data_IF_523478809422
#
_entry.id   IF_523478809422
#
_cell.length_a   1.000
_cell.length_b   1.000
_cell.length_c   1.000
_cell.angle_alpha   90.00
_cell.angle_beta   90.00
_cell.angle_gamma   90.00
#
_symmetry.space_group_name_H-M   'P 1'
#
loop_
_entity.id
_entity.type
_entity.pdbx_description
1 polymer ?
#
# COMPACT_ATOMS: atom_id res chain seq x y z
N UNK A 1 -2.78 -30.72 -14.97
CA UNK A 1 -3.72 -29.83 -14.65
C UNK A 1 -3.14 -28.64 -13.72
N UNK A 2 -2.99 -27.67 -14.51
CA UNK A 2 -2.20 -26.39 -13.55
C UNK A 2 -3.40 -25.81 -12.45
N UNK A 3 -3.16 -26.01 -11.08
CA UNK A 3 -4.22 -25.17 -10.42
C UNK A 3 -4.74 -23.77 -10.78
N UNK A 4 -5.88 -23.36 -11.04
CA UNK A 4 -6.32 -21.48 -11.20
C UNK A 4 -5.54 -21.37 -10.24
N UNK A 5 -4.67 -19.59 -10.26
CA UNK A 5 -3.76 -19.18 -9.40
C UNK A 5 -5.13 -18.38 -8.45
N UNK A 6 -4.59 -18.30 -7.37
CA UNK A 6 -5.38 -17.88 -6.14
C UNK A 6 -5.68 -16.40 -6.25
N UNK A 7 -6.95 -16.08 -6.14
CA UNK A 7 -7.80 -14.93 -6.89
C UNK A 7 -7.14 -13.63 -6.04
N UNK A 8 -6.56 -13.70 -5.12
CA UNK A 8 -5.86 -12.32 -4.46
C UNK A 8 -4.81 -12.03 -5.42
N UNK A 9 -4.24 -12.72 -6.72
CA UNK A 9 -3.09 -12.54 -7.68
C UNK A 9 -3.31 -11.47 -8.41
N UNK A 10 -5.10 -11.12 -8.74
CA UNK A 10 -5.53 -10.00 -9.53
C UNK A 10 -6.20 -9.26 -8.75
N UNK A 11 -7.09 -9.81 -7.77
CA UNK A 11 -7.58 -8.94 -6.71
C UNK A 11 -7.25 -7.57 -6.08
N UNK A 12 -5.48 -8.31 -5.57
CA UNK A 12 -4.89 -7.25 -4.86
C UNK A 12 -5.52 -5.67 -5.68
N UNK A 13 -4.73 -5.40 -6.89
CA UNK A 13 -4.95 -4.82 -7.21
C UNK A 13 -6.39 -3.76 -7.93
N UNK A 14 -6.78 -4.73 -8.85
CA UNK A 14 -7.79 -4.38 -9.39
C UNK A 14 -9.04 -4.46 -8.49
N UNK A 15 -9.29 -4.81 -7.02
CA UNK A 15 -10.18 -4.59 -5.97
C UNK A 15 -9.42 -3.70 -5.06
N UNK A 16 -8.66 -4.35 -4.43
CA UNK A 16 -8.30 -3.70 -2.93
C UNK A 16 -7.37 -2.54 -3.22
N UNK A 17 -6.17 -1.91 -4.16
CA UNK A 17 -5.95 -0.76 -4.28
C UNK A 17 -6.83 -0.37 -4.73
N UNK A 18 -7.56 -0.21 -6.24
CA UNK A 18 -8.42 0.65 -6.84
C UNK A 18 -9.44 0.98 -6.01
N UNK A 19 -10.53 -0.16 -5.25
CA UNK A 19 -11.35 0.68 -3.69
C UNK A 19 -10.41 1.47 -3.39
N UNK A 20 -9.51 1.25 -2.49
CA UNK A 20 -9.07 2.13 -1.47
C UNK A 20 -8.59 3.77 -2.21
N UNK A 21 -7.48 3.52 -3.19
CA UNK A 21 -7.86 4.57 -3.96
C UNK A 21 -9.25 5.32 -4.44
N UNK A 22 -10.02 4.75 -4.91
CA UNK A 22 -11.26 5.69 -5.20
C UNK A 22 -12.36 6.39 -3.68
N UNK A 23 -11.96 5.66 -2.88
CA UNK A 23 -12.52 6.20 -1.40
C UNK A 23 -11.80 7.37 -1.17
N UNK A 24 -9.88 7.47 -0.89
CA UNK A 24 -9.42 8.34 -0.48
C UNK A 24 -9.63 9.73 -1.38
N UNK A 25 -9.83 9.76 -2.76
CA UNK A 25 -9.72 10.27 -3.70
C UNK A 25 -10.81 11.34 -3.27
N UNK A 26 -12.44 10.39 -3.16
CA UNK A 26 -13.77 11.24 -3.13
C UNK A 26 -13.61 12.33 -1.72
N UNK A 27 -12.67 12.41 -0.64
CA UNK A 27 -12.73 13.40 -0.36
C UNK A 27 -11.70 14.72 -0.57
N UNK A 28 -11.21 14.87 -1.65
CA UNK A 28 -10.06 15.64 -2.25
C UNK A 28 -10.59 16.80 -3.05
N UNK A 29 -9.86 18.00 -3.04
CA UNK A 29 -10.56 19.02 -3.38
C UNK A 29 -9.79 19.65 -4.77
N UNK A 30 -9.98 20.60 -5.37
CA UNK A 30 -9.32 21.70 -6.29
C UNK A 30 -7.77 21.55 -5.97
N UNK A 31 -7.57 22.26 -4.95
CA UNK A 31 -6.43 23.10 -3.86
C UNK A 31 -5.56 21.37 -3.82
N UNK A 32 -5.57 20.51 -3.58
CA UNK A 32 -5.10 19.07 -2.96
C UNK A 32 -3.90 18.80 -4.14
N UNK A 33 -4.33 18.94 -5.30
CA UNK A 33 -3.73 18.70 -6.68
C UNK A 33 -2.28 17.95 -6.39
N UNK A 34 -1.20 18.86 -5.66
CA UNK A 34 0.38 18.27 -6.00
C UNK A 34 0.02 16.56 -4.74
N UNK A 35 -0.86 16.22 -4.00
CA UNK A 35 -0.91 15.60 -3.18
C UNK A 35 -1.65 14.68 -4.15
N UNK A 36 -2.53 14.96 -4.44
CA UNK A 36 -3.46 13.70 -5.63
C UNK A 36 -1.96 13.32 -6.16
N UNK A 37 -1.29 14.11 -6.92
CA UNK A 37 -0.42 13.38 -7.90
C UNK A 37 0.47 12.87 -7.54
N UNK A 38 1.01 13.02 -6.46
CA UNK A 38 2.12 12.17 -5.66
C UNK A 38 1.13 11.34 -4.98
N UNK A 39 -0.06 10.81 -4.56
CA UNK A 39 -0.96 9.65 -4.45
C UNK A 39 -1.28 9.19 -5.64
N UNK A 40 -1.43 9.34 -6.84
CA UNK A 40 -1.33 8.81 -8.10
C UNK A 40 -0.35 7.55 -8.29
N UNK A 41 0.98 8.67 -8.02
CA UNK A 41 2.49 8.12 -8.59
C UNK A 41 2.59 6.72 -7.70
N UNK A 42 1.97 6.88 -6.14
CA UNK A 42 2.31 5.32 -5.81
C UNK A 42 1.34 4.50 -5.95
N UNK A 43 -0.17 4.74 -6.32
CA UNK A 43 -1.06 3.70 -6.70
C UNK A 43 -0.87 3.10 -8.25
N UNK A 44 -0.12 4.23 -9.02
CA UNK A 44 0.36 3.07 -10.33
C UNK A 44 1.57 2.18 -9.90
N UNK A 45 2.36 2.68 -9.08
CA UNK A 45 3.58 1.68 -8.82
C UNK A 45 3.03 0.32 -8.27
N UNK A 46 2.06 0.58 -7.12
CA UNK A 46 1.38 -0.43 -6.72
C UNK A 46 0.79 -1.54 -7.83
N UNK A 47 -0.31 -0.70 -9.12
CA UNK A 47 -0.85 -1.41 -9.95
C UNK A 47 0.27 -2.21 -10.61
N UNK A 48 1.48 -1.56 -11.33
CA UNK A 48 2.27 -1.86 -12.06
C UNK A 48 2.96 -3.33 -11.11
N UNK A 49 3.04 -3.94 -9.91
CA UNK A 49 3.01 -4.64 -9.06
C UNK A 49 2.42 -6.00 -9.51
N UNK A 50 1.30 -5.46 -10.00
CA UNK A 50 0.45 -7.11 -11.13
C UNK A 50 1.30 -7.76 -12.01
N UNK A 51 1.91 -7.39 -12.20
CA UNK A 51 2.67 -7.88 -13.48
C UNK A 51 3.40 -8.82 -13.02
N UNK A 52 3.90 -8.70 -12.34
CA UNK A 52 5.11 -9.49 -11.20
C UNK A 52 3.81 -11.02 -10.33
N UNK A 53 2.77 -10.65 -10.43
CA UNK A 53 2.21 -12.06 -9.58
C UNK A 53 1.70 -13.20 -10.25
N UNK A 54 2.52 -13.89 -9.79
CA UNK A 54 2.29 -15.34 -10.82
C UNK A 54 1.61 -16.49 -10.14
N UNK A 55 1.79 -16.27 -8.77
CA UNK A 55 1.35 -16.72 -7.72
C UNK A 55 1.02 -16.24 -6.11
N UNK A 56 0.12 -16.78 -5.12
CA UNK A 56 -0.45 -15.88 -4.13
C UNK A 56 1.49 -15.78 -3.40
N UNK A 57 2.43 -16.85 -3.15
CA UNK A 57 3.73 -16.49 -2.98
C UNK A 57 3.74 -14.92 -3.60
N UNK A 58 3.71 -14.77 -4.67
CA UNK A 58 4.85 -13.48 -5.30
C UNK A 58 3.66 -11.96 -4.40
N UNK A 59 2.32 -12.39 -4.36
CA UNK A 59 2.02 -11.39 -3.22
C UNK A 59 2.30 -11.23 -2.08
N UNK A 60 2.40 -12.20 -1.13
CA UNK A 60 3.06 -12.10 0.15
C UNK A 60 4.23 -11.89 0.13
N UNK A 61 5.04 -11.99 -1.17
CA UNK A 61 6.63 -10.98 -1.27
C UNK A 61 6.64 -10.16 -1.10
N UNK A 62 5.63 -9.50 -2.04
CA UNK A 62 5.50 -7.97 -1.88
C UNK A 62 5.22 -7.12 -1.09
N UNK A 63 3.69 -7.93 -0.45
CA UNK A 63 3.10 -7.12 0.72
C UNK A 63 4.13 -7.20 1.76
N UNK A 64 4.53 -8.27 1.75
CA UNK A 64 5.94 -8.29 3.17
C UNK A 64 7.31 -7.42 2.94
N UNK A 65 7.30 -7.19 1.65
CA UNK A 65 8.57 -6.49 1.38
C UNK A 65 8.69 -4.49 0.70
N UNK A 66 8.44 -4.83 -0.40
CA UNK A 66 8.05 -3.78 -1.65
C UNK A 66 6.82 -2.81 -0.61
N UNK A 67 5.51 -3.32 -0.92
CA UNK A 67 4.70 -2.56 -0.43
C UNK A 67 4.86 -1.84 1.34
N UNK A 68 5.78 -2.06 2.49
CA UNK A 68 6.33 -1.70 3.13
C UNK A 68 7.12 -1.13 2.94
N UNK A 69 8.41 -0.98 2.11
CA UNK A 69 9.32 -0.13 1.84
C UNK A 69 8.10 1.07 1.19
N UNK A 70 7.16 0.91 0.48
CA UNK A 70 6.59 1.83 -0.60
C UNK A 70 5.86 2.78 0.14
N UNK A 71 5.10 2.08 1.57
CA UNK A 71 4.82 2.93 2.68
C UNK A 71 5.37 3.84 3.57
N UNK A 72 6.92 2.93 3.64
CA UNK A 72 7.69 3.79 4.60
C UNK A 72 8.33 5.13 3.67
N UNK A 73 8.41 5.31 2.52
CA UNK A 73 8.92 6.02 1.64
C UNK A 73 7.53 7.22 1.92
N UNK A 74 6.44 6.84 1.31
CA UNK A 74 5.36 7.47 1.31
C UNK A 74 4.67 8.62 2.87
N UNK A 75 4.97 7.88 3.84
CA UNK A 75 4.68 8.66 5.03
C UNK A 75 5.74 9.17 5.59
N UNK A 76 7.01 9.47 4.87
CA UNK A 76 8.11 10.30 5.11
C UNK A 76 8.30 11.77 3.91
N UNK A 77 7.24 11.53 2.81
CA UNK A 77 7.42 12.44 2.31
C UNK A 77 6.04 12.98 1.69
N UNK A 78 4.73 12.52 2.30
CA UNK A 78 3.65 13.16 2.12
C UNK A 78 3.21 13.20 3.56
N UNK A 79 1.63 13.46 3.63
CA UNK A 79 1.19 13.48 4.86
C UNK A 79 0.62 11.93 5.79
N UNK A 80 1.06 11.68 6.54
CA UNK A 80 0.99 10.41 7.17
C UNK A 80 0.02 9.79 7.73
N UNK A 81 -0.88 10.72 7.68
CA UNK A 81 -2.31 10.60 8.72
C UNK A 81 -2.81 9.76 7.54
N UNK A 82 -2.92 10.41 5.78
CA UNK A 82 -3.44 10.21 4.92
C UNK A 82 -2.58 8.69 3.80
N UNK A 83 -1.60 8.77 4.23
CA UNK A 83 -0.58 7.73 3.41
C UNK A 83 -0.99 6.39 4.58
N UNK A 84 -1.39 5.94 5.84
CA UNK A 84 -1.62 5.18 6.70
C UNK A 84 -2.97 4.80 6.15
N UNK A 85 -3.93 5.96 6.25
CA UNK A 85 -5.29 5.69 6.10
C UNK A 85 -5.23 4.55 4.70
N UNK A 86 -4.43 5.06 3.73
CA UNK A 86 -4.68 4.67 2.25
C UNK A 86 -4.11 3.31 2.21
N UNK A 87 -3.05 2.81 2.87
CA UNK A 87 -2.24 1.64 2.68
C UNK A 87 -3.30 0.87 4.01
N UNK A 88 -3.38 0.81 5.02
CA UNK A 88 -4.50 0.47 5.59
C UNK A 88 -5.84 0.13 5.30
N UNK A 89 -6.43 0.74 4.07
CA UNK A 89 -7.85 0.54 3.10
C UNK A 89 -7.52 -0.46 2.41
N UNK A 90 -6.21 -0.67 2.17
CA UNK A 90 -5.54 -1.52 0.64
C UNK A 90 -6.04 -2.87 2.03
N UNK A 91 -5.09 -3.07 2.69
CA UNK A 91 -4.92 -4.98 4.00
C UNK A 91 -6.32 -4.77 4.04
N UNK A 92 -7.07 -3.84 4.60
CA UNK A 92 -8.27 -4.02 5.04
C UNK A 92 -9.41 -4.50 3.83
N UNK A 93 -9.42 -4.25 2.73
CA UNK A 93 -10.13 -5.13 1.67
C UNK A 93 -9.70 -6.00 1.50
N UNK A 94 -8.57 -6.23 1.65
CA UNK A 94 -7.74 -7.93 1.06
C UNK A 94 -8.70 -8.77 1.83
N UNK A 95 -8.93 -8.67 3.46
CA UNK A 95 -9.13 -9.14 4.12
C UNK A 95 -10.62 -9.43 4.06
N UNK A 96 -11.72 -8.74 3.39
CA UNK A 96 -13.06 -8.45 2.73
C UNK A 96 -13.01 -9.38 2.00
N UNK A 97 -12.18 -9.77 1.26
CA UNK A 97 -11.96 -10.78 0.21
C UNK A 97 -12.57 -12.46 0.33
N UNK A 98 -13.32 -12.79 -0.30
CA UNK A 98 -13.60 -14.01 0.74
C UNK A 98 -12.88 -15.62 0.46
N UNK A 99 -12.31 -15.59 -0.47
CA UNK A 99 -11.11 -16.04 -0.24
C UNK A 99 -9.45 -16.11 0.87
N UNK A 100 -9.76 -14.85 1.18
CA UNK A 100 -8.76 -14.63 2.21
C UNK A 100 -9.33 -15.14 3.56
N UNK A 101 -10.99 -14.66 3.88
CA UNK A 101 -11.69 -15.07 4.98
C UNK A 101 -11.48 -16.83 5.85
N UNK A 102 -11.33 -17.16 4.96
CA UNK A 102 -10.84 -18.74 4.93
C UNK A 102 -9.05 -19.36 4.74
N UNK A 103 -8.45 -18.06 4.51
CA UNK A 103 -7.30 -18.66 3.99
C UNK A 103 -6.43 -17.86 5.87
N UNK A 104 -6.09 -18.87 6.62
CA UNK A 104 -5.79 -18.32 8.09
C UNK A 104 -3.92 -17.86 7.44
N UNK A 105 -3.79 -18.84 7.11
CA UNK A 105 -1.94 -18.18 6.36
C UNK A 105 -1.95 -17.08 5.48
N UNK A 106 -2.68 -16.17 5.05
CA UNK A 106 -2.85 -14.87 4.35
C UNK A 106 -2.93 -13.86 4.95
N UNK A 107 -4.20 -14.35 6.05
CA UNK A 107 -4.72 -13.18 7.03
C UNK A 107 -3.57 -13.27 8.17
N UNK A 108 -3.08 -14.42 8.47
CA UNK A 108 -1.61 -14.05 9.46
C UNK A 108 -0.76 -13.10 8.80
N UNK A 109 -0.50 -13.23 7.54
CA UNK A 109 0.43 -12.07 6.76
C UNK A 109 -0.03 -10.84 6.83
N UNK A 110 -0.95 -10.77 6.31
CA UNK A 110 -1.62 -9.28 5.91
C UNK A 110 -2.06 -8.52 7.78
N UNK A 111 -2.28 -9.31 8.26
CA UNK A 111 -2.10 -8.51 10.22
C UNK A 111 -0.24 -8.17 10.31
N UNK A 112 0.43 -9.43 10.17
CA UNK A 112 1.59 -9.30 10.30
C UNK A 112 1.69 -7.79 9.15
N UNK A 113 1.79 -7.32 8.56
CA UNK A 113 1.83 -6.12 7.52
C UNK A 113 1.65 -5.00 8.10
N UNK A 114 0.36 -4.87 8.59
CA UNK A 114 -0.56 -3.91 9.30
C UNK A 114 0.30 -4.17 10.58
N UNK A 115 0.70 -4.73 11.52
CA UNK A 115 1.36 -4.69 12.96
C UNK A 115 3.15 -3.59 12.44
N UNK A 116 3.42 -4.31 11.64
CA UNK A 116 4.83 -3.62 10.70
C UNK A 116 4.26 -1.86 10.32
N UNK A 117 3.60 -2.14 9.46
CA UNK A 117 3.13 -0.25 9.35
C UNK A 117 2.81 0.22 10.94
N UNK A 118 2.58 -0.31 11.78
CA UNK A 118 2.16 0.47 13.15
C UNK A 118 3.56 0.58 13.63
N UNK A 119 4.44 0.15 13.34
CA UNK A 119 5.89 0.36 14.28
C UNK A 119 6.77 1.31 13.23
N UNK A 120 6.23 1.06 12.16
CA UNK A 120 7.39 2.41 11.15
C UNK A 120 6.99 3.62 11.12
N UNK A 121 8.03 4.70 11.94
CA UNK A 121 7.54 5.89 12.13
C UNK A 121 8.15 6.35 10.87
N UNK A 122 7.80 8.27 10.55
CA UNK A 122 8.47 8.74 9.35
C UNK A 122 9.78 8.86 9.42
N UNK A 123 10.34 9.01 8.66
CA UNK A 123 11.82 9.69 9.03
C UNK A 123 11.59 10.94 8.74
N UNK A 124 12.52 11.46 10.34
CA UNK A 124 12.49 12.77 10.66
C UNK A 124 13.40 13.34 9.60
N UNK A 125 13.08 14.25 8.67
CA UNK A 125 14.17 14.85 7.88
C UNK A 125 14.66 15.46 9.03
N UNK A 126 16.23 15.12 9.04
CA UNK A 126 17.48 16.45 9.30
C UNK A 126 17.23 16.88 8.81
N UNK A 127 17.08 18.05 9.63
CA UNK A 127 16.77 19.59 9.02
C UNK A 127 19.15 19.97 9.02
N UNK A 128 19.28 18.98 8.23
CA UNK A 128 20.89 19.39 7.81
C UNK A 128 21.08 20.71 7.21
N UNK A 129 21.14 21.44 7.84
CA UNK A 129 21.94 22.98 7.90
C UNK A 129 21.57 23.76 6.32
N UNK A 130 20.63 24.03 6.36
CA UNK A 130 20.42 26.28 5.63
C UNK A 130 21.86 26.78 6.00
N UNK A 131 22.58 26.24 7.04
CA UNK A 131 24.04 27.06 7.48
C UNK A 131 25.00 26.81 6.48
N UNK A 132 24.94 26.71 5.28
CA UNK A 132 26.21 26.74 4.44
C UNK A 132 26.33 27.84 3.69
N UNK A 133 25.89 28.81 4.35
CA UNK A 133 25.61 30.17 3.28
C UNK A 133 25.61 31.56 4.10
N UNK A 134 25.94 31.59 5.09
CA UNK A 134 26.79 32.50 6.35
C UNK A 134 28.04 32.81 5.85
#
# INVERSE_FOLDING_TARGET
MQQPPHPLTYKFVRYCVNKAYSRLIAGFRENDANVLYSIETIINELRNAENGFKSLKDVVNFLTGDFLMEYKRAISTLRSDLVTQLFRDILTNCMELDEVKGDDEVKGVLRSVMDKMASIKPEEKLAEEVNAAS
#
